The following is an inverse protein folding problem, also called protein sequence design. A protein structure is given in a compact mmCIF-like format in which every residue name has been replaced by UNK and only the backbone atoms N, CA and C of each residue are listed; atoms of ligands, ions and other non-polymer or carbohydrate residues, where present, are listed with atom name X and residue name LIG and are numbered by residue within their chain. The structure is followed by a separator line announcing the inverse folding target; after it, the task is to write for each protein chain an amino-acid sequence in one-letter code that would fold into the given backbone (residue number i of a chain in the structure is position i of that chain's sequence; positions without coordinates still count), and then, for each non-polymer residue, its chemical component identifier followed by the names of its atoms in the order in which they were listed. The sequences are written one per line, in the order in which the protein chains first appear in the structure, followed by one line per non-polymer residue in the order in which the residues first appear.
data_IF_782070365638
#
_entry.id   IF_782070365638
#
_cell.length_a   1.000
_cell.length_b   1.000
_cell.length_c   1.000
_cell.angle_alpha   90.00
_cell.angle_beta   90.00
_cell.angle_gamma   90.00
#
_symmetry.space_group_name_H-M   'P 1'
#
loop_
_entity.id
_entity.type
_entity.pdbx_description
1 polymer ?
#
# COMPACT_ATOMS: atom_id res chain seq x y z
N UNK A 1 7.86 -1.58 -0.17
CA UNK A 1 7.41 -0.60 -0.11
C UNK A 1 6.69 0.23 -1.30
N UNK A 2 5.50 1.48 -1.02
CA UNK A 2 4.83 1.73 -2.01
C UNK A 2 5.23 2.68 -2.24
N UNK A 3 5.41 3.23 -3.47
CA UNK A 3 6.19 4.22 -4.19
C UNK A 3 5.72 5.69 -4.33
N UNK A 4 3.95 5.41 -4.08
CA UNK A 4 3.03 6.79 -3.78
C UNK A 4 2.18 6.68 -2.84
N UNK A 5 1.47 7.53 -2.66
CA UNK A 5 0.11 7.62 -1.69
C UNK A 5 -0.69 8.33 -1.77
N UNK A 6 -2.14 8.26 -1.77
CA UNK A 6 -3.28 9.01 -2.01
C UNK A 6 -3.06 9.65 -1.47
N UNK A 7 -3.84 11.80 -2.39
CA UNK A 7 -3.78 12.65 -1.19
C UNK A 7 -5.32 13.24 -1.84
N UNK A 8 -5.75 13.99 -1.13
CA UNK A 8 -6.61 14.90 -1.30
C UNK A 8 -5.93 15.85 -1.98
N UNK A 9 -7.26 16.25 -3.06
CA UNK A 9 -6.96 16.90 -4.16
C UNK A 9 -8.20 17.67 -4.75
N UNK A 10 -8.65 19.36 -4.73
CA UNK A 10 -9.68 19.88 -5.66
C UNK A 10 -9.14 20.12 -7.16
N UNK A 11 -9.91 19.51 -8.27
CA UNK A 11 -9.36 19.64 -9.31
C UNK A 11 -10.69 20.38 -10.34
N UNK A 12 -10.22 21.38 -10.79
CA UNK A 12 -11.32 22.22 -11.55
C UNK A 12 -12.55 21.39 -12.33
N UNK A 13 -11.99 20.55 -12.53
CA UNK A 13 -13.05 19.74 -13.68
C UNK A 13 -14.27 18.91 -12.66
N UNK A 14 -13.07 18.26 -11.55
CA UNK A 14 -13.85 17.12 -10.89
C UNK A 14 -14.54 17.81 -9.70
N UNK A 15 -13.86 18.85 -8.76
CA UNK A 15 -13.78 18.93 -7.48
C UNK A 15 -13.00 18.60 -6.47
N UNK A 16 -13.43 18.45 -5.28
CA UNK A 16 -12.90 17.43 -4.25
C UNK A 16 -12.72 15.75 -4.82
N UNK A 17 -11.26 15.57 -5.02
CA UNK A 17 -11.46 14.00 -5.36
C UNK A 17 -9.73 13.76 -4.66
N UNK A 18 -9.86 12.54 -4.71
CA UNK A 18 -8.55 12.08 -4.25
C UNK A 18 -7.53 11.59 -5.49
N UNK A 19 -6.31 12.21 -5.49
CA UNK A 19 -5.25 12.03 -6.17
C UNK A 19 -3.89 11.30 -6.22
N UNK A 20 -3.27 10.47 -6.96
CA UNK A 20 -2.07 9.58 -6.44
C UNK A 20 -0.84 10.77 -6.53
N UNK A 21 0.28 10.41 -5.55
CA UNK A 21 1.72 11.30 -5.07
C UNK A 21 2.75 10.61 -5.15
N UNK A 22 3.67 10.85 -5.78
CA UNK A 22 4.32 9.95 -5.87
C UNK A 22 5.63 10.52 -4.45
N UNK A 23 5.64 9.11 -3.53
CA UNK A 23 6.97 9.42 -2.69
C UNK A 23 7.93 9.74 -2.92
N UNK A 24 8.90 9.04 -3.81
CA UNK A 24 10.07 9.21 -4.61
C UNK A 24 9.91 9.38 -6.07
N UNK A 25 11.47 9.75 -6.48
CA UNK A 25 11.39 9.71 -7.78
C UNK A 25 10.99 8.54 -8.70
N UNK A 26 10.55 8.42 -9.96
CA UNK A 26 10.20 7.82 -10.64
C UNK A 26 10.76 7.55 -11.96
N UNK A 27 11.00 6.15 -12.47
CA UNK A 27 11.29 6.21 -13.72
C UNK A 27 10.37 6.47 -14.84
N UNK A 28 10.85 6.60 -16.53
CA UNK A 28 9.65 6.27 -17.53
C UNK A 28 9.38 5.52 -17.39
N UNK A 29 8.02 5.09 -17.68
CA UNK A 29 8.00 4.17 -17.55
C UNK A 29 7.21 2.60 -16.17
N UNK A 30 7.81 3.17 -15.30
CA UNK A 30 7.50 2.03 -13.61
C UNK A 30 6.28 2.25 -13.47
N UNK A 31 5.86 1.32 -13.08
CA UNK A 31 4.89 1.25 -12.34
C UNK A 31 4.32 2.03 -11.32
N UNK A 32 3.33 2.58 -11.24
CA UNK A 32 2.60 3.67 -10.30
C UNK A 32 1.88 2.38 -8.89
N UNK A 33 2.76 2.44 -8.26
CA UNK A 33 1.74 1.74 -7.11
C UNK A 33 1.53 2.27 -5.89
N UNK A 34 0.16 1.69 -5.14
CA UNK A 34 -0.36 2.71 -3.84
C UNK A 34 -0.40 1.34 -2.85
N UNK A 35 0.01 2.14 -1.57
CA UNK A 35 -0.94 1.32 -0.31
C UNK A 35 -2.35 1.84 -0.73
N UNK A 36 -3.55 0.44 -0.65
CA UNK A 36 -4.81 0.82 -0.78
C UNK A 36 -5.59 1.14 0.77
N UNK A 37 -4.46 0.34 1.54
CA UNK A 37 -4.93 1.15 3.51
C UNK A 37 -6.24 0.14 4.20
N UNK A 38 -6.40 -1.06 3.45
CA UNK A 38 -6.97 -1.68 4.07
C UNK A 38 -6.65 -2.36 5.68
N UNK A 39 -7.51 -2.03 6.43
CA UNK A 39 -7.37 -3.02 7.74
C UNK A 39 -6.48 -3.71 8.04
N UNK A 40 -5.26 -3.25 8.51
CA UNK A 40 -4.69 -5.19 8.89
C UNK A 40 -5.04 -5.82 10.04
N UNK A 41 -6.25 -5.11 10.94
CA UNK A 41 -6.25 -6.07 12.63
C UNK A 41 -7.66 -6.52 11.71
N UNK A 42 -8.65 -7.80 12.65
CA UNK A 42 -9.40 -8.31 12.51
C UNK A 42 -10.20 -7.48 13.66
N UNK A 43 -10.74 -6.17 13.27
CA UNK A 43 -11.51 -5.35 14.36
C UNK A 43 -12.68 -6.02 14.41
N UNK A 44 -12.98 -6.87 15.37
CA UNK A 44 -14.09 -7.61 15.53
C UNK A 44 -15.39 -7.37 14.62
N UNK A 45 -15.39 -7.10 13.45
CA UNK A 45 -16.41 -6.98 12.34
C UNK A 45 -16.43 -8.25 11.49
N UNK A 46 -17.23 -8.78 11.49
CA UNK A 46 -17.47 -10.44 10.47
C UNK A 46 -16.98 -10.07 9.36
N UNK A 47 -15.72 -10.19 8.67
CA UNK A 47 -15.26 -10.40 7.60
C UNK A 47 -13.48 -10.28 7.53
N UNK A 48 -13.01 -10.64 6.44
CA UNK A 48 -11.93 -10.38 5.67
C UNK A 48 -12.24 -9.00 4.91
N UNK A 49 -12.20 -7.38 5.47
CA UNK A 49 -12.44 -6.53 4.94
C UNK A 49 -11.77 -5.89 3.69
N UNK A 50 -10.55 -6.99 3.54
CA UNK A 50 -9.67 -7.15 2.39
C UNK A 50 -9.90 -8.25 1.49
N UNK A 51 -9.73 -7.61 0.17
CA UNK A 51 -9.72 -9.15 -0.65
C UNK A 51 -8.57 -10.42 -0.63
N UNK A 52 -8.81 -11.52 -0.75
CA UNK A 52 -8.40 -12.82 -0.68
C UNK A 52 -6.64 -12.45 -1.33
N UNK A 53 -6.61 -12.03 -2.58
CA UNK A 53 -5.10 -11.49 -2.94
C UNK A 53 -4.35 -10.72 -2.49
N UNK A 54 -4.63 -9.44 -1.49
CA UNK A 54 -4.41 -8.75 -0.59
C UNK A 54 -3.91 -9.47 0.47
N UNK A 55 -4.86 -10.24 0.81
CA UNK A 55 -4.09 -11.05 2.11
C UNK A 55 -3.27 -11.79 2.12
N UNK A 56 -3.09 -12.40 0.59
CA UNK A 56 -1.99 -13.52 0.66
C UNK A 56 -0.79 -12.17 -0.09
N UNK A 57 -0.40 -11.12 -0.51
CA UNK A 57 0.29 -10.58 -0.79
C UNK A 57 1.16 -9.86 0.66
N UNK A 58 0.13 -9.62 1.65
CA UNK A 58 0.43 -9.17 2.80
C UNK A 58 1.07 -9.96 3.86
N UNK A 59 0.75 -11.44 3.81
CA UNK A 59 1.61 -12.45 4.38
C UNK A 59 2.86 -12.71 3.70
N UNK A 60 3.33 -12.40 2.41
CA UNK A 60 4.14 -12.55 1.64
C UNK A 60 5.23 -11.55 2.08
N UNK A 61 4.83 -10.15 1.92
CA UNK A 61 5.47 -8.98 2.80
C UNK A 61 5.68 -9.45 4.19
N UNK A 62 4.80 -9.74 5.00
CA UNK A 62 4.97 -9.96 6.27
C UNK A 62 6.55 -11.15 6.22
N UNK A 63 6.78 -12.05 5.78
CA UNK A 63 7.41 -13.23 5.78
C UNK A 63 8.83 -12.71 5.20
N UNK A 64 8.84 -11.54 3.96
CA UNK A 64 9.75 -11.03 3.52
C UNK A 64 10.53 -10.04 4.72
N UNK A 65 9.44 -9.54 5.54
CA UNK A 65 10.13 -8.21 6.40
C UNK A 65 10.95 -9.38 7.77
N UNK A 66 10.23 -9.93 8.02
CA UNK A 66 10.70 -10.94 9.27
C UNK A 66 12.01 -11.50 8.92
N UNK A 67 12.26 -12.13 7.41
CA UNK A 67 13.47 -12.56 6.96
C UNK A 67 14.96 -11.50 6.81
N UNK A 68 14.12 -10.42 6.97
CA UNK A 68 15.46 -9.54 7.13
C UNK A 68 15.73 -9.18 8.22
N UNK A 69 15.16 -9.58 9.66
CA UNK A 69 15.67 -8.71 10.71
C UNK A 69 17.18 -10.17 11.15
N UNK A 70 16.55 -11.26 10.60
CA UNK A 70 17.87 -12.13 11.44
C UNK A 70 19.14 -11.96 10.75
N UNK A 71 19.21 -11.05 9.50
CA UNK A 71 20.38 -11.38 8.33
C UNK A 71 21.10 -10.07 9.00
N UNK A 72 20.90 -8.75 9.42
CA UNK A 72 21.45 -7.37 9.90
C UNK A 72 22.22 -7.98 11.07
N UNK A 73 22.21 -9.01 11.82
CA UNK A 73 22.61 -8.88 13.04
C UNK A 73 24.41 -10.10 13.13
N UNK A 74 24.91 -9.60 12.02
CA UNK A 74 26.15 -10.33 11.91
C UNK A 74 27.28 -9.95 11.36
#
# INVERSE_FOLDING_TARGET
ASASHIQRFIHPRFGQIKCIRTICAIQKDEELTVAYGYDHEPSGKSGPEAPEWYTKQLQEFQQRESGKEAKETC
#
